data_IF_692668757042
#
_entry.id   IF_692668757042
#
_cell.length_a   1.000
_cell.length_b   1.000
_cell.length_c   1.000
_cell.angle_alpha   90.00
_cell.angle_beta   90.00
_cell.angle_gamma   90.00
#
_symmetry.space_group_name_H-M   'P 1'
#
loop_
_entity.id
_entity.type
_entity.pdbx_description
1 polymer ?
#
# COMPACT_ATOMS: atom_id res chain seq x y z
N UNK A 1 -7.11 -8.64 -3.54
CA UNK A 1 -7.95 -8.61 -4.80
C UNK A 1 -6.76 -10.03 -5.76
N UNK A 2 -7.50 -10.89 -6.37
CA UNK A 2 -6.58 -11.75 -7.52
C UNK A 2 -6.70 -10.86 -9.23
N UNK A 3 -5.59 -10.27 -9.72
CA UNK A 3 -5.84 -10.55 -11.04
C UNK A 3 -5.27 -11.80 -11.85
N UNK A 4 -5.82 -12.47 -12.78
CA UNK A 4 -5.91 -13.40 -13.34
C UNK A 4 -5.19 -12.64 -15.20
N UNK A 5 -4.15 -12.86 -15.20
CA UNK A 5 -3.83 -12.24 -16.76
C UNK A 5 -4.15 -13.24 -17.43
N UNK A 6 -5.44 -13.23 -18.23
CA UNK A 6 -6.30 -13.69 -18.95
C UNK A 6 -6.26 -13.13 -20.49
N UNK A 7 -5.88 -13.56 -21.34
CA UNK A 7 -5.59 -12.97 -22.80
C UNK A 7 -6.75 -12.68 -23.69
N UNK A 8 -7.84 -11.86 -22.91
CA UNK A 8 -9.16 -11.44 -23.69
C UNK A 8 -9.10 -10.21 -24.03
N UNK A 9 -8.49 -9.33 -24.61
CA UNK A 9 -8.03 -8.36 -25.07
C UNK A 9 -8.50 -8.29 -26.59
N UNK A 10 -9.80 -8.43 -27.05
CA UNK A 10 -10.04 -8.34 -28.02
C UNK A 10 -9.58 -7.08 -29.30
N UNK A 11 -7.92 -7.10 -29.82
CA UNK A 11 -8.10 -6.38 -30.85
C UNK A 11 -8.76 -6.35 -31.38
N UNK A 12 -9.22 -5.10 -31.91
CA UNK A 12 -10.36 -5.39 -33.24
C UNK A 12 -9.46 -5.38 -34.78
N UNK A 13 -8.67 -6.15 -34.90
CA UNK A 13 -8.23 -6.19 -36.47
C UNK A 13 -7.95 -7.58 -36.49
N UNK A 14 -8.14 -8.79 -37.52
CA UNK A 14 -8.32 -9.63 -37.73
C UNK A 14 -6.43 -9.86 -38.77
N UNK A 15 -5.94 -10.92 -37.69
CA UNK A 15 -5.03 -11.68 -38.66
C UNK A 15 -5.02 -12.77 -37.16
N UNK A 16 -5.07 -14.22 -38.10
CA UNK A 16 -4.82 -15.10 -37.31
C UNK A 16 -3.58 -15.82 -36.89
N UNK A 17 -3.54 -15.61 -35.60
CA UNK A 17 -2.46 -16.52 -34.42
C UNK A 17 -3.27 -16.27 -33.15
N UNK A 18 -3.12 -17.02 -32.21
CA UNK A 18 -3.61 -17.33 -30.92
C UNK A 18 -1.61 -17.20 -30.41
N UNK A 19 -1.36 -15.46 -30.30
CA UNK A 19 -0.05 -15.08 -29.31
C UNK A 19 -0.68 -15.08 -28.12
N UNK A 20 0.09 -16.44 -27.45
CA UNK A 20 -0.43 -16.66 -25.72
C UNK A 20 0.96 -15.77 -24.99
N UNK A 21 0.80 -14.31 -24.98
CA UNK A 21 1.60 -13.84 -24.80
C UNK A 21 1.52 -13.61 -22.85
N UNK A 22 2.38 -14.37 -22.49
CA UNK A 22 2.70 -14.64 -21.18
C UNK A 22 3.93 -13.31 -20.67
N UNK A 23 3.87 -12.54 -20.25
CA UNK A 23 4.29 -11.23 -19.59
C UNK A 23 5.61 -11.72 -18.74
N UNK A 24 7.11 -11.58 -18.88
CA UNK A 24 7.79 -11.93 -18.07
C UNK A 24 7.86 -10.95 -16.57
N UNK A 25 8.33 -11.11 -15.88
CA UNK A 25 8.59 -10.41 -14.63
C UNK A 25 8.95 -8.37 -15.36
N UNK A 26 10.01 -8.81 -15.77
CA UNK A 26 10.47 -7.45 -16.91
C UNK A 26 9.35 -6.76 -16.85
N UNK A 27 8.61 -7.18 -18.11
CA UNK A 27 7.42 -6.60 -18.74
C UNK A 27 6.63 -5.80 -17.86
N UNK A 28 6.05 -6.91 -17.08
CA UNK A 28 5.08 -6.38 -15.71
C UNK A 28 5.49 -5.43 -14.95
N UNK A 29 6.51 -4.87 -14.82
CA UNK A 29 7.34 -4.11 -13.66
C UNK A 29 7.64 -2.77 -14.79
N UNK A 30 7.77 -3.18 -15.79
CA UNK A 30 7.99 -1.92 -16.80
C UNK A 30 6.46 -1.19 -17.32
N UNK A 31 5.06 -1.95 -17.15
CA UNK A 31 3.67 -1.45 -17.29
C UNK A 31 3.58 -0.82 -15.46
N UNK A 32 4.23 -0.67 -15.00
CA UNK A 32 4.31 -0.63 -13.88
C UNK A 32 4.37 0.38 -13.56
N UNK A 33 5.23 0.78 -13.84
CA UNK A 33 6.57 2.14 -13.64
C UNK A 33 5.86 3.66 -14.72
N UNK A 34 4.81 2.96 -15.91
CA UNK A 34 4.21 3.48 -17.04
C UNK A 34 3.12 4.47 -16.15
N UNK A 35 2.42 3.40 -15.14
CA UNK A 35 1.42 3.68 -14.24
C UNK A 35 1.82 4.85 -13.34
N UNK A 36 2.46 4.48 -12.53
CA UNK A 36 3.21 4.96 -11.71
C UNK A 36 5.26 5.69 -11.28
N UNK A 37 5.69 6.04 -11.96
CA UNK A 37 7.13 6.40 -12.34
C UNK A 37 7.31 6.33 -10.77
N UNK A 38 8.38 5.59 -10.56
CA UNK A 38 9.33 5.30 -8.93
C UNK A 38 9.65 6.69 -8.76
N UNK A 39 10.34 7.29 -9.83
CA UNK A 39 10.94 8.85 -9.74
C UNK A 39 10.12 10.10 -8.94
N UNK A 40 8.41 9.14 -9.05
CA UNK A 40 7.75 10.40 -8.25
C UNK A 40 7.54 10.16 -6.73
N UNK A 41 8.61 8.95 -6.25
CA UNK A 41 8.39 8.66 -4.88
C UNK A 41 9.40 9.44 -4.04
N UNK A 42 8.45 9.79 -2.52
CA UNK A 42 9.50 10.37 -1.73
C UNK A 42 11.22 9.67 -1.47
N UNK A 43 12.26 10.37 -1.25
CA UNK A 43 13.71 10.44 -1.41
C UNK A 43 13.66 8.99 0.04
N UNK A 44 12.79 9.39 1.10
CA UNK A 44 12.77 8.47 2.09
C UNK A 44 11.97 6.80 1.91
N UNK A 45 11.70 6.58 0.61
CA UNK A 45 10.54 5.87 0.18
C UNK A 45 11.08 4.29 -0.08
N UNK A 46 11.10 2.98 -0.18
CA UNK A 46 11.29 2.36 -0.47
C UNK A 46 10.34 1.35 -1.47
N UNK A 47 10.05 2.41 -2.54
CA UNK A 47 9.15 1.52 -3.50
C UNK A 47 9.80 0.90 -4.64
N UNK A 48 9.18 0.24 -6.00
CA UNK A 48 10.06 -0.94 -6.72
C UNK A 48 9.42 -2.50 -6.22
N UNK A 49 10.46 -3.07 -6.95
CA UNK A 49 10.75 -4.49 -7.03
C UNK A 49 11.29 -4.75 -5.76
N UNK A 50 10.67 -5.25 -4.83
CA UNK A 50 11.49 -5.31 -3.12
C UNK A 50 12.17 -6.70 -3.02
N UNK A 51 11.30 -7.41 -3.66
CA UNK A 51 11.91 -9.48 -3.69
C UNK A 51 11.93 -9.99 -4.99
N UNK A 52 12.61 -9.77 -5.44
CA UNK A 52 12.99 -10.93 -6.71
C UNK A 52 13.69 -12.05 -6.72
N UNK A 53 12.38 -13.23 -7.42
CA UNK A 53 12.73 -14.97 -7.54
C UNK A 53 14.02 -14.61 -7.95
N UNK A 54 14.95 -16.14 -7.26
CA UNK A 54 15.95 -16.42 -8.41
C UNK A 54 15.96 -17.21 -9.73
N UNK A 55 14.37 -17.73 -9.60
CA UNK A 55 13.91 -18.29 -10.86
C UNK A 55 13.21 -17.55 -11.69
N UNK A 56 13.32 -17.00 -12.62
CA UNK A 56 12.20 -16.35 -13.69
C UNK A 56 11.25 -17.42 -14.07
N UNK A 57 10.14 -16.17 -13.94
CA UNK A 57 8.73 -17.32 -14.51
C UNK A 57 7.85 -16.19 -14.94
N UNK A 58 7.12 -16.79 -16.07
CA UNK A 58 5.85 -16.11 -16.40
C UNK A 58 4.94 -15.27 -15.69
N UNK A 59 4.55 -13.93 -15.50
CA UNK A 59 4.02 -13.92 -14.28
C UNK A 59 2.31 -14.05 -15.14
N UNK A 60 1.53 -14.62 -14.54
CA UNK A 60 0.33 -15.13 -14.99
C UNK A 60 -0.85 -14.98 -13.69
N UNK A 61 -0.51 -14.91 -12.44
CA UNK A 61 -1.12 -14.56 -11.39
C UNK A 61 -0.52 -13.44 -10.67
N UNK A 62 -1.13 -11.75 -10.41
CA UNK A 62 -0.83 -11.10 -9.95
C UNK A 62 -1.96 -10.92 -7.94
N UNK A 63 -1.58 -11.04 -6.95
CA UNK A 63 -2.22 -10.65 -6.07
C UNK A 63 -2.19 -9.05 -5.34
N UNK A 64 -3.23 -8.26 -5.74
CA UNK A 64 -3.08 -6.82 -5.06
C UNK A 64 -3.45 -6.97 -3.13
N UNK A 65 -2.66 -6.16 -3.03
CA UNK A 65 -3.18 -6.11 -1.46
C UNK A 65 -2.93 -4.41 -1.31
N UNK A 66 -3.05 -4.16 0.53
CA UNK A 66 -2.59 -2.88 0.54
C UNK A 66 -1.37 -3.40 1.96
N UNK A 67 -1.48 -4.66 2.51
CA UNK A 67 -0.68 -4.53 3.34
C UNK A 67 -0.18 -6.20 3.14
N UNK A 68 1.11 -6.78 3.08
CA UNK A 68 1.46 -7.83 2.96
C UNK A 68 1.74 -8.65 4.39
N UNK A 69 0.55 -8.72 5.31
CA UNK A 69 0.13 -9.67 6.49
C UNK A 69 1.30 -11.20 5.84
N UNK A 70 1.15 -11.94 7.34
CA UNK A 70 1.66 -13.35 6.83
C UNK A 70 0.08 -14.13 6.26
N UNK A 71 -0.75 -13.67 6.62
CA UNK A 71 -1.90 -14.18 6.19
C UNK A 71 -2.37 -13.94 5.02
N UNK A 72 -1.97 -12.88 4.30
CA UNK A 72 -2.13 -12.45 2.80
C UNK A 72 -0.91 -13.31 2.35
N UNK A 73 0.12 -13.34 2.76
CA UNK A 73 1.01 -14.33 2.13
C UNK A 73 0.89 -15.76 2.09
N UNK A 74 0.04 -16.46 3.19
CA UNK A 74 -1.01 -17.85 2.57
C UNK A 74 -1.22 -17.57 2.18
N UNK A 75 -2.38 -16.50 1.80
CA UNK A 75 -3.19 -16.40 0.44
C UNK A 75 -2.47 -16.48 -0.71
N UNK A 76 -1.32 -16.03 -1.19
CA UNK A 76 0.01 -15.47 -2.05
C UNK A 76 -0.09 -16.87 -2.30
N UNK A 77 0.60 -17.68 -1.55
CA UNK A 77 0.87 -19.13 -1.71
C UNK A 77 -0.12 -20.38 -2.07
N UNK A 78 -1.23 -20.02 -1.24
CA UNK A 78 -2.23 -20.87 -2.15
C UNK A 78 -2.68 -20.99 -3.06
N UNK A 79 -3.09 -19.47 -3.25
CA UNK A 79 -3.28 -19.09 -5.12
C UNK A 79 -2.45 -19.50 -6.35
N UNK A 80 -1.03 -19.85 -5.70
CA UNK A 80 0.37 -19.98 -6.27
C UNK A 80 -0.01 -18.72 -7.68
N UNK A 81 0.55 -17.20 -6.70
CA UNK A 81 0.59 -16.55 -7.53
C UNK A 81 1.92 -15.99 -7.89
N UNK A 82 2.66 -15.74 -9.05
CA UNK A 82 3.49 -15.04 -9.57
C UNK A 82 4.51 -13.62 -9.23
N UNK A 83 2.96 -12.74 -8.60
CA UNK A 83 3.63 -11.20 -8.26
C UNK A 83 2.86 -11.11 -7.11
N UNK A 84 3.39 -10.44 -6.11
CA UNK A 84 2.46 -9.80 -5.06
C UNK A 84 2.71 -8.06 -5.37
N UNK A 85 1.42 -7.47 -5.33
CA UNK A 85 1.38 -5.75 -5.09
C UNK A 85 1.29 -5.58 -4.20
N UNK A 86 1.94 -4.66 -3.41
CA UNK A 86 1.65 -4.27 -1.91
C UNK A 86 1.72 -3.29 -1.78
N UNK A 87 0.80 -1.96 -1.46
CA UNK A 87 0.39 -0.81 -1.60
C UNK A 87 1.75 0.03 -0.52
N UNK A 88 1.87 -0.48 0.97
CA UNK A 88 2.77 -0.34 1.33
C UNK A 88 4.18 -1.22 1.30
N UNK A 89 5.14 -0.58 1.45
CA UNK A 89 6.29 -1.52 1.74
C UNK A 89 6.52 -2.32 2.32
N UNK A 90 6.42 -3.88 2.40
CA UNK A 90 6.83 -4.98 3.52
C UNK A 90 7.98 -4.93 3.98
N UNK A 91 9.11 -4.46 2.89
CA UNK A 91 10.53 -4.49 3.11
C UNK A 91 11.20 -2.98 3.49
N UNK A 92 10.30 -2.21 4.18
CA UNK A 92 10.81 -1.07 4.39
C UNK A 92 12.37 -0.11 4.64
N UNK A 93 12.63 -1.22 5.68
CA UNK A 93 14.18 -1.18 5.97
C UNK A 93 15.27 -1.87 5.46
N UNK A 94 16.37 -1.67 4.97
CA UNK A 94 17.58 -2.88 4.80
C UNK A 94 17.71 -3.95 6.19
N UNK A 95 17.62 -4.97 5.79
CA UNK A 95 17.68 -5.61 6.81
C UNK A 95 19.57 -6.61 6.43
N UNK A 96 20.15 -6.13 7.03
CA UNK A 96 21.73 -7.01 7.85
C UNK A 96 21.66 -8.42 7.56
N UNK A 97 20.75 -8.98 8.13
CA UNK A 97 20.15 -10.40 8.44
C UNK A 97 19.54 -10.67 7.69
N UNK A 98 18.81 -12.00 7.32
CA UNK A 98 17.72 -12.84 6.76
C UNK A 98 17.07 -14.33 7.75
N UNK A 99 16.68 -14.16 8.80
CA UNK A 99 16.42 -14.69 9.71
C UNK A 99 15.00 -15.09 10.48
N UNK A 100 14.90 -16.09 10.35
CA UNK A 100 13.17 -16.19 10.64
C UNK A 100 12.57 -16.21 11.75
N UNK A 101 13.40 -15.11 13.00
CA UNK A 101 12.27 -14.51 14.16
C UNK A 101 11.70 -13.25 13.50
N UNK A 102 11.88 -12.48 12.75
CA UNK A 102 11.31 -11.41 12.24
C UNK A 102 10.29 -11.65 11.19
N UNK A 103 9.02 -11.29 11.24
CA UNK A 103 7.87 -11.63 10.57
C UNK A 103 7.99 -11.36 9.36
N UNK A 104 9.12 -9.84 8.87
CA UNK A 104 9.20 -9.34 7.64
C UNK A 104 10.35 -9.97 6.91
N UNK A 105 11.45 -10.52 7.78
CA UNK A 105 12.24 -11.20 6.81
C UNK A 105 11.53 -12.49 6.79
N UNK A 106 10.97 -13.36 7.87
CA UNK A 106 10.26 -14.80 7.06
C UNK A 106 9.42 -13.92 5.82
N UNK A 107 8.40 -13.61 5.84
CA UNK A 107 7.65 -13.30 4.37
C UNK A 107 9.28 -12.94 3.25
N UNK A 108 9.93 -11.98 3.42
CA UNK A 108 10.70 -11.98 2.24
C UNK A 108 11.69 -13.30 1.88
N UNK A 109 11.75 -14.39 2.85
CA UNK A 109 12.56 -15.48 2.56
C UNK A 109 11.50 -16.21 2.28
N UNK A 110 9.99 -16.67 2.17
CA UNK A 110 9.04 -17.53 1.30
C UNK A 110 9.03 -16.73 0.34
N UNK A 111 8.90 -15.35 0.10
CA UNK A 111 8.57 -14.91 -1.02
C UNK A 111 9.72 -15.45 -2.14
N UNK A 112 11.02 -15.63 -1.53
CA UNK A 112 12.10 -16.30 -2.53
C UNK A 112 11.92 -17.54 -2.98
N UNK A 113 11.21 -18.03 -1.67
CA UNK A 113 11.37 -20.08 -2.02
C UNK A 113 10.10 -20.43 -2.66
N UNK A 114 8.71 -19.76 -2.95
CA UNK A 114 7.56 -19.75 -3.25
C UNK A 114 7.63 -19.05 -4.69
N UNK A 115 8.88 -18.56 -5.01
CA UNK A 115 9.32 -18.05 -6.25
C UNK A 115 8.05 -16.95 -6.33
N UNK A 116 7.73 -15.72 -5.41
CA UNK A 116 6.32 -15.02 -5.33
C UNK A 116 7.42 -13.56 -5.54
N UNK A 117 7.02 -13.00 -6.37
CA UNK A 117 7.80 -11.36 -6.90
C UNK A 117 7.22 -10.47 -5.79
N UNK A 118 7.59 -9.59 -5.55
CA UNK A 118 6.83 -8.32 -4.16
C UNK A 118 7.09 -7.24 -4.75
N UNK A 119 6.20 -6.17 -5.44
CA UNK A 119 6.84 -5.05 -5.68
C UNK A 119 5.32 -3.83 -4.64
N UNK A 120 6.11 -3.11 -4.81
CA UNK A 120 5.29 -1.63 -3.84
C UNK A 120 4.94 -0.06 -4.61
N UNK A 121 4.48 0.24 -4.69
CA UNK A 121 4.45 1.63 -5.65
C UNK A 121 4.04 2.21 -4.41
N UNK A 122 3.55 2.20 -3.51
CA UNK A 122 3.56 3.83 -2.40
C UNK A 122 3.60 5.26 -2.79
N UNK A 123 4.81 5.73 -2.61
CA UNK A 123 4.24 6.80 -2.44
C UNK A 123 4.40 8.04 -4.20
N UNK A 124 4.96 7.08 -4.89
CA UNK A 124 5.08 7.08 -6.37
C UNK A 124 3.37 6.83 -7.00
N UNK A 125 2.49 6.21 -6.33
CA UNK A 125 1.29 5.68 -6.84
C UNK A 125 0.40 6.85 -6.53
N UNK A 126 0.54 7.74 -4.91
CA UNK A 126 -0.10 8.77 -4.66
C UNK A 126 0.83 9.86 -5.57
N UNK A 127 1.49 10.22 -6.11
CA UNK A 127 2.07 11.15 -6.90
C UNK A 127 1.43 10.94 -8.19
N UNK A 128 1.31 9.96 -8.45
CA UNK A 128 0.90 9.63 -10.08
C UNK A 128 -0.43 10.35 -10.52
N UNK A 129 0.08 10.98 -12.00
CA UNK A 129 -1.18 11.58 -12.31
C UNK A 129 -2.53 10.32 -12.69
N UNK A 130 -3.60 10.95 -11.98
CA UNK A 130 -4.92 9.62 -12.05
C UNK A 130 -4.32 8.48 -10.76
N UNK A 131 -3.95 8.78 -9.64
CA UNK A 131 -3.44 8.09 -8.91
C UNK A 131 -3.84 8.00 -7.68
N UNK A 132 -3.30 7.50 -6.85
CA UNK A 132 -4.60 7.42 -5.65
C UNK A 132 -5.24 8.52 -5.07
N UNK A 133 -4.60 9.32 -4.99
CA UNK A 133 -4.84 11.10 -4.54
C UNK A 133 -5.82 11.71 -5.46
N UNK A 134 -5.51 11.47 -6.79
CA UNK A 134 -6.96 12.18 -7.62
C UNK A 134 -8.10 11.07 -7.78
N UNK A 135 -7.94 10.01 -7.59
CA UNK A 135 -9.20 8.85 -7.46
C UNK A 135 -10.06 9.34 -5.79
N UNK A 136 -9.49 9.28 -5.01
CA UNK A 136 -9.68 9.92 -3.71
C UNK A 136 -10.24 11.52 -3.56
N UNK A 137 -9.70 12.47 -4.09
CA UNK A 137 -10.56 13.71 -4.66
C UNK A 137 -11.72 13.91 -5.39
N UNK A 138 -11.57 12.56 -6.70
CA UNK A 138 -12.78 12.54 -7.35
C UNK A 138 -13.93 12.20 -7.05
N UNK A 139 -13.46 11.20 -5.78
CA UNK A 139 -14.75 10.55 -5.13
C UNK A 139 -15.29 11.68 -4.05
N UNK A 140 -14.79 12.74 -3.97
CA UNK A 140 -15.44 13.89 -3.03
C UNK A 140 -16.05 14.67 -4.19
N UNK A 141 -16.10 14.39 -4.93
CA UNK A 141 -16.82 15.56 -6.32
C UNK A 141 -15.76 17.01 -6.95
N UNK A 142 -13.90 16.56 -6.43
CA UNK A 142 -12.96 17.74 -6.47
C UNK A 142 -12.31 17.24 -7.72
N UNK A 143 -11.45 18.32 -8.28
CA UNK A 143 -10.66 17.79 -9.26
C UNK A 143 -8.97 18.33 -8.36
N UNK A 144 -8.36 16.74 -8.30
CA UNK A 144 -6.94 17.21 -7.88
C UNK A 144 -6.21 18.16 -8.11
N UNK A 145 -5.79 19.22 -7.81
CA UNK A 145 -4.77 20.10 -8.29
C UNK A 145 -3.53 18.97 -8.68
N UNK A 146 -3.48 19.01 -10.08
CA UNK A 146 -2.24 18.14 -10.38
C UNK A 146 -0.83 18.42 -9.88
N UNK A 147 -0.41 17.59 -8.94
CA UNK A 147 0.90 17.15 -8.90
C UNK A 147 2.16 18.49 -9.02
N UNK A 148 2.50 19.46 -8.48
CA UNK A 148 4.10 19.22 -8.13
C UNK A 148 4.69 18.07 -8.63
N UNK A 149 6.06 17.66 -8.92
CA UNK A 149 6.83 16.67 -8.72
C UNK A 149 7.38 16.30 -7.15
N UNK A 150 6.90 15.67 -6.66
CA UNK A 150 7.18 14.98 -5.41
C UNK A 150 6.23 15.74 -4.29
N UNK A 151 4.82 14.69 -4.39
CA UNK A 151 4.02 15.11 -3.51
C UNK A 151 3.29 13.86 -3.20
N UNK A 152 3.10 13.50 -2.04
CA UNK A 152 2.51 12.64 -1.97
C UNK A 152 1.12 13.02 -1.31
N UNK A 153 1.10 14.19 -1.09
CA UNK A 153 -0.25 15.18 -0.55
C UNK A 153 -1.13 15.02 -1.13
N UNK A 154 -2.30 14.92 -0.27
CA UNK A 154 -3.72 15.09 -1.52
C UNK A 154 -3.52 16.98 -1.26
N UNK A 155 -3.60 17.79 -2.20
CA UNK A 155 -4.13 19.11 -2.20
C UNK A 155 -5.34 19.52 -3.48
N UNK A 156 -6.59 20.17 -2.80
CA UNK A 156 -7.63 20.39 -3.39
C UNK A 156 -8.24 22.13 -3.23
N UNK A 157 -8.74 22.50 -3.33
CA UNK A 157 -8.95 23.94 -3.55
C UNK A 157 -10.59 24.06 -3.14
N UNK A 158 -11.38 24.95 -2.09
CA UNK A 158 -12.89 24.81 -1.71
C UNK A 158 -13.12 26.61 -2.05
N UNK A 159 -13.96 26.45 -3.19
CA UNK A 159 -14.67 27.59 -3.44
C UNK A 159 -15.27 29.06 -2.09
N UNK A 160 -15.35 28.32 -0.65
CA UNK A 160 -16.25 28.76 0.17
C UNK A 160 -15.39 28.18 1.49
N UNK A 161 -15.94 29.00 2.55
CA UNK A 161 -16.01 28.49 4.15
C UNK A 161 -16.64 27.39 4.32
N UNK A 162 -17.99 27.54 3.90
CA UNK A 162 -18.91 26.48 4.16
C UNK A 162 -18.87 25.44 3.41
N UNK A 163 -18.51 25.12 2.04
CA UNK A 163 -17.87 24.30 1.21
C UNK A 163 -16.66 23.31 2.08
N UNK A 164 -15.84 23.97 2.23
CA UNK A 164 -15.01 23.60 3.00
C UNK A 164 -15.76 22.88 4.36
N UNK A 165 -16.01 23.59 5.14
CA UNK A 165 -16.43 22.70 6.35
C UNK A 165 -17.39 21.39 6.16
N UNK A 166 -18.14 21.55 4.74
CA UNK A 166 -18.60 20.33 4.24
C UNK A 166 -18.00 18.90 3.92
N UNK A 167 -17.09 19.90 3.65
CA UNK A 167 -16.02 18.92 3.06
C UNK A 167 -15.70 17.61 4.66
N UNK A 168 -15.07 18.74 5.22
CA UNK A 168 -14.49 18.15 6.60
C UNK A 168 -15.35 17.43 7.35
N UNK A 169 -16.47 17.36 7.20
CA UNK A 169 -17.64 16.92 7.73
C UNK A 169 -17.55 15.93 6.99
N UNK A 170 -17.80 15.19 5.95
CA UNK A 170 -17.78 14.28 4.90
C UNK A 170 -16.85 13.55 5.17
N UNK A 171 -15.75 14.13 5.28
CA UNK A 171 -13.98 13.05 5.26
C UNK A 171 -14.27 12.87 6.94
N UNK A 172 -14.85 13.62 8.44
CA UNK A 172 -14.71 12.41 8.97
C UNK A 172 -15.90 11.53 9.33
N UNK A 173 -16.88 11.75 8.84
CA UNK A 173 -18.19 10.73 8.59
C UNK A 173 -17.69 8.94 8.13
N UNK A 174 -16.35 9.63 6.99
CA UNK A 174 -16.35 8.73 6.07
C UNK A 174 -15.55 7.68 7.00
N UNK A 175 -14.33 8.45 8.05
CA UNK A 175 -13.32 7.39 8.67
C UNK A 175 -13.24 7.19 9.85
N UNK A 176 -14.80 7.38 10.60
CA UNK A 176 -14.88 7.25 11.81
C UNK A 176 -13.89 7.34 12.88
N UNK A 177 -12.95 8.79 12.34
CA UNK A 177 -11.83 9.27 12.73
C UNK A 177 -11.40 10.49 12.99
N UNK A 178 -11.85 11.05 14.31
CA UNK A 178 -11.55 12.52 14.93
C UNK A 178 -10.06 12.88 14.19
N UNK A 179 -9.29 11.99 13.44
CA UNK A 179 -8.12 12.16 14.24
C UNK A 179 -7.49 13.30 12.27
N UNK A 180 -8.28 13.41 11.57
CA UNK A 180 -7.89 14.22 10.27
C UNK A 180 -7.07 16.08 10.64
N UNK A 181 -6.06 15.71 10.59
CA UNK A 181 -5.41 16.95 10.44
C UNK A 181 -5.06 17.69 9.24
N UNK A 182 -5.69 19.30 9.46
CA UNK A 182 -5.67 19.93 7.69
C UNK A 182 -5.00 21.29 8.40
N UNK A 183 -4.18 21.34 7.18
CA UNK A 183 -3.34 23.00 7.22
C UNK A 183 -4.56 23.88 5.90
N UNK A 184 -4.37 24.87 6.26
CA UNK A 184 -5.23 26.03 5.68
C UNK A 184 -3.99 27.07 5.13
N UNK A 185 -3.96 26.59 3.94
CA UNK A 185 -2.80 27.53 3.07
C UNK A 185 -3.74 28.94 2.73
N UNK A 186 -3.83 30.17 3.19
CA UNK A 186 -4.11 31.18 2.95
C UNK A 186 -3.50 32.20 1.61
N UNK A 187 -3.65 31.87 1.01
CA UNK A 187 -3.19 32.81 -0.51
C UNK A 187 -4.34 33.65 -0.85
N UNK A 188 -4.16 34.53 -1.27
CA UNK A 188 -5.27 35.62 -1.77
C UNK A 188 -6.15 34.85 -2.88
N UNK A 189 -7.70 34.96 -1.84
CA UNK A 189 -9.41 34.41 -2.66
C UNK A 189 -8.73 32.78 -2.54
N UNK A 190 -8.39 32.00 -2.52
CA UNK A 190 -8.61 30.73 -2.36
C UNK A 190 -7.43 29.78 -0.82
N UNK A 191 -8.50 29.19 -0.37
CA UNK A 191 -8.35 28.44 0.75
C UNK A 191 -7.58 26.72 0.16
N UNK A 192 -6.52 26.70 0.33
CA UNK A 192 -5.52 25.27 -0.15
C UNK A 192 -6.17 24.30 0.95
N UNK A 193 -6.66 23.34 1.31
CA UNK A 193 -6.39 22.05 2.51
C UNK A 193 -5.82 20.52 2.36
N UNK A 194 -4.90 20.53 3.36
CA UNK A 194 -3.83 19.81 3.07
C UNK A 194 -4.67 18.46 3.91
N UNK A 195 -4.51 16.85 3.69
CA UNK A 195 -4.91 16.08 4.36
C UNK A 195 -3.77 15.12 4.91
N UNK A 196 -3.95 14.65 5.65
CA UNK A 196 -2.50 13.21 6.06
C UNK A 196 -3.05 12.92 7.21
N UNK A 197 -2.29 11.51 7.72
CA UNK A 197 -3.11 10.76 8.50
C UNK A 197 -1.81 10.72 9.98
N UNK A 198 -1.73 10.19 10.79
CA UNK A 198 -1.31 9.76 12.17
C UNK A 198 0.32 10.62 12.41
N UNK A 199 1.38 10.55 13.63
CA UNK A 199 1.47 10.86 14.96
C UNK A 199 2.83 11.73 14.70
N UNK A 200 3.40 12.48 16.13
CA UNK A 200 4.60 12.79 16.61
C UNK A 200 4.84 12.65 17.90
N UNK A 201 6.32 12.73 18.16
CA UNK A 201 6.91 12.66 19.21
C UNK A 201 8.00 13.93 19.02
N UNK A 202 7.73 14.69 20.23
CA UNK A 202 8.28 16.32 20.12
C UNK A 202 10.22 15.91 19.82
N UNK A 203 11.11 17.35 19.59
CA UNK A 203 11.12 18.64 19.61
C UNK A 203 11.69 19.60 18.51
N UNK A 204 10.81 20.89 17.84
CA UNK A 204 11.53 21.50 17.18
C UNK A 204 10.96 21.72 16.38
N UNK A 205 10.31 22.95 15.44
CA UNK A 205 9.91 23.28 14.76
C UNK A 205 10.50 22.87 13.02
N UNK A 206 10.15 22.76 12.15
CA UNK A 206 8.54 22.86 11.78
C UNK A 206 7.84 21.51 11.17
N UNK A 207 6.75 21.85 11.82
CA UNK A 207 5.33 20.51 11.83
C UNK A 207 5.27 19.84 10.25
N UNK A 208 5.98 18.70 10.03
CA UNK A 208 5.47 17.51 9.45
C UNK A 208 4.70 16.52 10.05
N UNK A 209 3.44 15.82 9.74
CA UNK A 209 2.89 14.64 10.31
C UNK A 209 2.98 13.49 9.14
N UNK A 210 2.07 12.21 9.54
CA UNK A 210 3.35 11.08 9.15
C UNK A 210 2.39 9.52 9.06
N UNK A 211 1.06 9.49 9.64
CA UNK A 211 0.74 7.85 9.32
C UNK A 211 1.14 6.68 10.55
N UNK A 212 -0.06 6.29 10.86
CA UNK A 212 0.60 5.55 12.52
C UNK A 212 1.58 4.01 12.01
N UNK A 213 2.15 3.92 12.45
CA UNK A 213 2.71 1.99 12.51
C UNK A 213 2.02 2.05 13.77
N UNK A 214 1.17 1.23 13.32
CA UNK A 214 -0.28 0.14 13.95
C UNK A 214 0.92 -0.18 14.73
N UNK A 215 1.28 0.03 16.43
CA UNK A 215 2.06 -0.46 17.49
C UNK A 215 1.61 -1.63 17.35
N UNK A 216 2.39 -2.86 17.44
CA UNK A 216 2.88 -3.95 18.28
C UNK A 216 1.64 -4.21 19.11
N UNK A 217 1.03 -6.27 18.76
CA UNK A 217 0.66 -6.79 19.61
C UNK A 217 0.93 -6.36 20.67
N UNK A 218 0.03 -5.60 21.56
CA UNK A 218 -0.17 -6.53 23.17
C UNK A 218 -1.09 -8.42 22.85
N UNK A 219 -0.33 -9.04 23.39
CA UNK A 219 -0.02 -10.30 23.07
C UNK A 219 -1.65 -10.52 23.96
N UNK A 220 -2.41 -11.48 22.69
CA UNK A 220 -3.73 -12.24 22.94
C UNK A 220 -3.16 -14.06 23.30
N UNK A 221 -2.30 -13.41 24.71
CA UNK A 221 -1.44 -14.82 25.39
C UNK A 221 -3.26 -16.14 25.52
N UNK A 222 -3.55 -16.47 24.81
CA UNK A 222 -4.45 -17.59 25.28
C UNK A 222 -4.05 -17.79 26.52
N UNK A 223 -4.67 -18.23 27.54
CA UNK A 223 -4.53 -19.05 29.04
C UNK A 223 -3.97 -20.41 28.43
N UNK A 224 -2.62 -20.65 29.62
CA UNK A 224 -2.62 -22.12 29.14
C UNK A 224 -3.53 -22.87 29.58
N UNK A 225 -3.23 -24.63 28.87
CA UNK A 225 -4.25 -25.24 29.63
C UNK A 225 -3.90 -25.74 31.16
N UNK A 226 -5.16 -25.60 32.01
CA UNK A 226 -5.38 -26.10 32.98
C UNK A 226 -5.16 -27.02 33.24
N UNK A 227 -3.84 -27.54 34.22
CA UNK A 227 -3.58 -28.92 34.29
C UNK A 227 -5.03 -29.21 35.16
N UNK A 228 -5.57 -29.84 35.06
CA UNK A 228 -6.29 -30.33 36.40
C UNK A 228 -5.56 -31.70 36.59
N UNK A 229 -4.66 -31.30 38.18
CA UNK A 229 -3.95 -32.40 38.99
C UNK A 229 -5.32 -33.11 39.69
N UNK A 230 -5.73 -33.80 39.06
CA UNK A 230 -6.70 -35.29 39.70
C UNK A 230 -5.66 -36.01 40.90
N UNK A 231 -5.87 -35.62 42.08
CA UNK A 231 -5.68 -35.86 43.36
C UNK A 231 -6.15 -36.22 44.73
N UNK A 232 -6.51 -36.96 44.96
CA UNK A 232 -7.56 -37.72 45.78
C UNK A 232 -7.40 -37.63 46.86
N UNK A 233 -8.64 -37.14 48.09
CA UNK A 233 -8.37 -37.45 49.32
C UNK A 233 -8.79 -36.71 50.22
N UNK A 234 -10.06 -37.05 50.78
CA UNK A 234 -10.56 -37.74 52.34
C UNK A 234 -9.88 -36.56 53.67
N UNK A 235 -10.95 -36.26 54.17
CA UNK A 235 -10.70 -35.38 55.89
C UNK A 235 -11.03 -33.65 55.74
#
# INVERSE_FOLDING_TARGET
MKISINNNLKTTTELSGHCNVSMDLKGVLGVLEQLAPLSLAESWDNVGLLVEPSRPRPIKTILLTNDLTSAVMDEAEEMACDLVISYHPPLFRPFKRLLQKDWKQRLAVRAVEGGIAVFSPHTSWDSAKDGLNDWLIGGLGYQALCSAPQRHRVEFTAGSQVELDSILKLLKETENSEAFQYTLLRYVIFSLIYMANYPTHSLGLPLSLVMPQHQEGKDYHAPPPTHVKSDSASF
#
